data_IF_165043919837
#
_entry.id   IF_165043919837
#
_cell.length_a   1.000
_cell.length_b   1.000
_cell.length_c   1.000
_cell.angle_alpha   90.00
_cell.angle_beta   90.00
_cell.angle_gamma   90.00
#
_symmetry.space_group_name_H-M   'P 1'
#
loop_
_entity.id
_entity.type
_entity.pdbx_description
1 polymer ?
#
# COMPACT_ATOMS: atom_id res chain seq x y z
N UNK A 1 -5.15 -14.65 13.82
CA UNK A 1 -4.01 -14.70 13.80
C UNK A 1 -3.93 -12.97 12.81
N UNK A 2 -4.59 -12.98 11.53
CA UNK A 2 -3.98 -12.11 10.40
C UNK A 2 -4.25 -10.59 10.59
N UNK A 3 -5.74 -10.57 11.27
CA UNK A 3 -6.86 -9.51 11.47
C UNK A 3 -6.06 -8.53 12.69
N UNK A 4 -5.71 -9.60 13.94
CA UNK A 4 -5.01 -8.89 14.66
C UNK A 4 -3.33 -8.19 14.95
N UNK A 5 -3.09 -9.22 13.83
CA UNK A 5 -1.61 -8.57 13.62
C UNK A 5 -1.47 -7.11 12.57
N UNK A 6 -2.58 -6.85 11.52
CA UNK A 6 -2.84 -6.20 10.69
C UNK A 6 -3.45 -4.67 11.86
N UNK A 7 -4.14 -5.26 12.26
CA UNK A 7 -4.87 -3.86 13.74
C UNK A 7 -3.35 -3.67 14.70
N UNK A 8 -2.82 -4.51 15.26
CA UNK A 8 -1.57 -4.48 15.51
C UNK A 8 -0.46 -2.97 15.17
N UNK A 9 -0.21 -3.12 13.93
CA UNK A 9 0.74 -2.79 13.12
C UNK A 9 0.05 -1.98 12.85
N UNK A 10 -1.21 -0.99 12.16
CA UNK A 10 -1.85 -0.20 12.20
C UNK A 10 -1.65 1.31 13.39
N UNK A 11 -2.41 0.41 14.42
CA UNK A 11 -1.93 1.38 15.74
C UNK A 11 -0.55 1.53 16.07
N UNK A 12 0.45 0.63 15.68
CA UNK A 12 1.96 1.26 16.24
C UNK A 12 2.28 2.07 14.74
N UNK A 13 2.40 2.29 14.08
CA UNK A 13 2.45 3.47 12.86
C UNK A 13 1.20 4.41 13.53
N UNK A 14 -0.01 4.57 13.86
CA UNK A 14 -0.55 5.62 14.12
C UNK A 14 -0.22 6.53 15.31
N UNK A 15 0.67 5.46 16.24
CA UNK A 15 1.11 6.02 17.98
C UNK A 15 2.32 6.83 16.78
N UNK A 16 3.12 6.41 16.05
CA UNK A 16 4.54 6.47 15.44
C UNK A 16 4.18 8.28 14.81
N UNK A 17 2.83 8.38 14.31
CA UNK A 17 2.62 9.63 13.53
C UNK A 17 2.37 10.25 14.73
N UNK A 18 1.27 10.24 15.47
CA UNK A 18 0.74 11.17 16.52
C UNK A 18 2.19 11.41 17.62
N UNK A 19 3.15 10.67 17.98
CA UNK A 19 4.16 11.06 18.36
C UNK A 19 5.54 12.41 17.34
N UNK A 20 5.80 11.65 16.47
CA UNK A 20 6.42 12.49 15.52
C UNK A 20 5.82 13.59 15.63
N UNK A 21 4.54 13.74 15.25
CA UNK A 21 3.74 15.10 15.09
C UNK A 21 3.55 16.03 16.17
N UNK A 22 3.41 14.91 17.70
CA UNK A 22 3.33 15.74 18.66
C UNK A 22 5.07 16.46 19.30
N UNK A 23 5.83 15.73 19.01
CA UNK A 23 7.20 16.12 18.86
C UNK A 23 7.38 17.51 18.00
N UNK A 24 7.23 17.32 16.57
CA UNK A 24 7.15 18.59 15.49
C UNK A 24 5.65 19.70 15.67
N UNK A 25 5.95 20.35 16.59
CA UNK A 25 4.51 21.31 17.00
C UNK A 25 4.62 22.36 15.28
N UNK A 26 6.26 22.85 14.92
CA UNK A 26 6.57 23.81 14.04
C UNK A 26 5.72 23.08 12.74
N UNK A 27 5.16 24.39 12.65
CA UNK A 27 4.12 24.28 11.07
C UNK A 27 5.19 24.12 10.51
N UNK A 28 4.89 23.32 8.66
CA UNK A 28 5.51 23.52 7.65
C UNK A 28 5.44 23.46 6.14
N UNK A 29 5.97 23.62 5.48
CA UNK A 29 5.51 24.09 4.17
C UNK A 29 5.96 23.08 3.64
N UNK A 30 5.23 23.03 2.10
CA UNK A 30 5.33 21.69 1.68
C UNK A 30 6.15 22.75 0.10
N UNK A 31 7.05 22.41 -0.82
CA UNK A 31 7.71 23.29 -1.80
C UNK A 31 6.99 22.39 -2.98
N UNK A 32 7.04 22.34 -4.30
CA UNK A 32 6.32 21.49 -4.51
C UNK A 32 6.40 22.65 -6.73
N UNK A 33 7.44 21.90 -7.23
CA UNK A 33 7.88 22.74 -8.39
C UNK A 33 8.05 23.87 -7.62
N UNK A 34 7.30 25.39 -8.50
CA UNK A 34 6.48 26.57 -8.35
C UNK A 34 5.42 26.38 -7.45
N UNK A 35 5.27 25.42 -6.94
CA UNK A 35 4.10 25.78 -5.92
C UNK A 35 4.43 25.47 -4.76
N UNK A 36 3.83 26.50 -3.45
CA UNK A 36 4.29 26.68 -2.07
C UNK A 36 2.80 26.62 -1.10
N UNK A 37 2.78 25.43 -0.11
CA UNK A 37 1.73 25.17 0.47
C UNK A 37 1.28 26.22 1.27
N UNK A 38 0.14 26.80 2.03
CA UNK A 38 -0.25 27.08 2.96
C UNK A 38 0.87 26.23 4.49
N UNK A 39 1.29 27.18 5.82
CA UNK A 39 1.47 26.40 6.64
C UNK A 39 0.69 25.10 7.30
N UNK A 40 1.25 23.71 7.61
CA UNK A 40 0.72 22.82 7.79
C UNK A 40 1.30 22.17 8.74
N UNK A 41 0.71 21.56 9.91
CA UNK A 41 1.11 21.01 10.73
C UNK A 41 1.24 19.69 10.28
N UNK A 42 2.89 19.22 11.30
CA UNK A 42 2.93 17.71 10.56
C UNK A 42 1.99 16.70 10.77
N UNK A 43 1.18 16.27 11.74
CA UNK A 43 0.00 15.14 11.27
C UNK A 43 -0.54 15.46 10.22
N UNK A 44 -0.97 16.83 10.19
CA UNK A 44 -2.18 16.95 8.93
C UNK A 44 -1.32 16.73 7.82
N UNK A 45 0.03 17.10 7.37
CA UNK A 45 0.54 16.68 6.00
C UNK A 45 0.77 14.97 5.97
N UNK A 46 0.88 14.74 7.36
CA UNK A 46 0.87 13.07 6.71
C UNK A 46 -0.01 12.34 6.57
N UNK A 47 -1.17 12.84 7.03
CA UNK A 47 -2.79 12.21 7.21
C UNK A 47 -3.43 12.78 5.54
N UNK A 48 -2.75 13.91 5.40
CA UNK A 48 -3.60 14.00 3.60
C UNK A 48 -2.51 13.10 2.81
N UNK A 49 -1.10 13.26 3.12
CA UNK A 49 -0.63 12.04 1.80
C UNK A 49 -1.24 10.59 2.46
N UNK A 50 -1.36 9.68 3.28
CA UNK A 50 -2.09 8.76 3.53
C UNK A 50 -3.13 8.73 2.72
N UNK A 51 -4.05 9.77 3.02
CA UNK A 51 -5.54 9.60 2.16
C UNK A 51 -5.33 9.64 0.79
N UNK A 52 -4.32 10.80 0.26
CA UNK A 52 -3.97 10.69 -1.24
C UNK A 52 -3.62 9.44 -1.95
N UNK A 53 -2.32 8.91 -0.93
CA UNK A 53 -2.19 7.12 -1.15
C UNK A 53 -3.37 6.13 -1.45
N UNK A 54 -3.61 6.35 -0.51
CA UNK A 54 -5.03 5.77 -0.39
C UNK A 54 -6.06 5.61 -1.76
N UNK A 55 -6.41 7.43 -2.01
CA UNK A 55 -6.94 7.64 -2.98
C UNK A 55 -6.97 7.13 -4.31
N UNK A 56 -5.36 7.47 -4.40
CA UNK A 56 -4.90 7.36 -5.30
C UNK A 56 -4.81 5.44 -6.19
N UNK A 57 -4.35 4.71 -4.76
CA UNK A 57 -4.26 3.15 -4.69
C UNK A 57 -5.69 2.86 -4.84
N UNK A 58 -7.12 3.65 -4.32
CA UNK A 58 -8.17 2.78 -4.82
C UNK A 58 -8.55 2.82 -6.37
N UNK A 59 -8.25 4.74 -6.61
CA UNK A 59 -8.84 4.68 -7.87
C UNK A 59 -7.82 3.92 -9.12
N UNK A 60 -7.21 4.02 -8.74
CA UNK A 60 -5.91 2.74 -9.93
C UNK A 60 -6.52 1.45 -9.48
N UNK A 61 -7.36 0.96 -8.71
CA UNK A 61 -7.70 -0.72 -8.80
C UNK A 61 -9.07 -0.33 -9.49
N UNK A 62 -9.80 0.42 -10.00
CA UNK A 62 -10.94 0.98 -10.39
C UNK A 62 -10.49 1.08 -11.78
N UNK A 63 -9.45 2.19 -12.64
CA UNK A 63 -9.12 2.31 -13.19
C UNK A 63 -8.15 1.22 -14.35
N UNK A 64 -7.74 0.49 -13.50
CA UNK A 64 -6.49 -0.84 -14.23
C UNK A 64 -6.80 -1.91 -13.13
N UNK A 65 -8.26 -2.31 -13.70
CA UNK A 65 -8.41 -3.65 -12.68
C UNK A 65 -7.51 -5.10 -13.50
N UNK A 66 -7.16 -5.21 -14.26
CA UNK A 66 -6.03 -5.77 -14.81
C UNK A 66 -4.58 -6.32 -14.26
N UNK A 67 -4.75 -5.99 -12.84
CA UNK A 67 -3.66 -6.74 -12.19
C UNK A 67 -4.08 -7.81 -11.00
N UNK A 68 -5.01 -8.76 -11.45
CA UNK A 68 -5.20 -9.63 -11.06
C UNK A 68 -4.54 -10.54 -11.02
N UNK A 69 -3.36 -10.91 -10.52
CA UNK A 69 -2.29 -11.65 -10.04
C UNK A 69 -2.41 -13.07 -9.86
N UNK A 70 -4.24 -12.79 -9.67
CA UNK A 70 -4.59 -14.33 -9.20
C UNK A 70 -4.86 -15.12 -10.31
N UNK A 71 -5.14 -14.96 -12.26
CA UNK A 71 -5.56 -15.17 -12.90
C UNK A 71 -4.33 -15.83 -13.12
N UNK A 72 -3.09 -15.21 -13.44
CA UNK A 72 -1.88 -15.73 -14.13
C UNK A 72 -1.79 -16.48 -13.21
N UNK A 73 -1.97 -17.04 -11.74
CA UNK A 73 -1.24 -17.49 -11.03
C UNK A 73 -1.96 -18.97 -11.22
N UNK A 74 -3.05 -19.04 -11.56
CA UNK A 74 -3.93 -19.95 -11.85
C UNK A 74 -3.10 -20.37 -13.17
N UNK A 75 -3.56 -19.71 -14.60
CA UNK A 75 -2.67 -20.28 -15.84
C UNK A 75 -1.59 -20.77 -15.32
N UNK A 76 -0.56 -20.33 -14.38
CA UNK A 76 0.95 -21.13 -14.28
C UNK A 76 0.34 -22.19 -13.57
N UNK A 77 -0.13 -22.27 -12.29
CA UNK A 77 -0.32 -23.68 -11.95
C UNK A 77 -0.91 -24.62 -12.75
N UNK A 78 -1.85 -24.21 -13.85
CA UNK A 78 -1.96 -25.39 -14.63
C UNK A 78 -1.07 -25.83 -15.62
N UNK A 79 0.18 -24.90 -16.07
CA UNK A 79 1.17 -25.19 -16.79
C UNK A 79 2.04 -26.04 -15.99
N UNK A 80 2.18 -25.72 -14.31
CA UNK A 80 3.10 -26.33 -13.63
C UNK A 80 2.44 -28.08 -13.57
N UNK A 81 1.34 -28.09 -13.22
CA UNK A 81 0.45 -29.40 -13.49
C UNK A 81 0.94 -30.54 -15.07
N UNK A 82 0.66 -29.58 -16.22
CA UNK A 82 0.79 -29.91 -17.46
C UNK A 82 3.03 -30.36 -17.26
N UNK A 83 3.58 -30.05 -17.20
CA UNK A 83 4.99 -29.88 -17.03
C UNK A 83 5.37 -31.16 -16.14
N UNK A 84 4.63 -31.32 -15.03
CA UNK A 84 4.80 -32.30 -13.70
C UNK A 84 4.15 -33.64 -14.64
N UNK A 85 2.90 -33.54 -15.35
CA UNK A 85 2.80 -35.06 -15.87
C UNK A 85 3.54 -35.18 -17.21
N UNK A 86 4.26 -34.00 -17.99
CA UNK A 86 5.17 -34.75 -18.85
C UNK A 86 5.91 -35.36 -18.16
N UNK A 87 6.42 -35.16 -16.96
CA UNK A 87 7.88 -35.68 -16.61
C UNK A 87 7.80 -37.09 -15.89
N UNK A 88 6.73 -37.54 -15.63
CA UNK A 88 6.13 -38.10 -14.97
C UNK A 88 6.15 -39.84 -15.48
N UNK A 89 7.69 -40.82 -15.45
CA UNK A 89 7.84 -41.70 -16.63
C UNK A 89 6.79 -42.77 -16.58
N UNK A 90 6.19 -43.49 -17.91
CA UNK A 90 5.51 -44.25 -17.78
C UNK A 90 6.29 -45.71 -17.37
N UNK A 91 5.37 -46.35 -16.41
CA UNK A 91 5.62 -47.79 -15.56
C UNK A 91 6.24 -48.88 -16.68
#
# INVERSE_FOLDING_TARGET
MLLLFNLALTLLLALGVAVLAGQNPTPLTVHFLIWRSVELPLGLLIAVAIGLGLLTAGLGSLLWPGRSFSLTARQLQERLQQLERQDQPLP
#
